data_IF_713826837930
#
_entry.id   IF_713826837930
#
_cell.length_a   1.000
_cell.length_b   1.000
_cell.length_c   1.000
_cell.angle_alpha   90.00
_cell.angle_beta   90.00
_cell.angle_gamma   90.00
#
_symmetry.space_group_name_H-M   'P 1'
#
loop_
_entity.id
_entity.type
_entity.pdbx_description
1 polymer ?
#
# COMPACT_ATOMS: atom_id res chain seq x y z
N UNK A 1 -3.69 -15.71 -12.50
CA UNK A 1 -4.13 -15.02 -13.66
C UNK A 1 -3.86 -13.41 -13.90
N UNK A 2 -3.93 -12.81 -12.56
CA UNK A 2 -3.23 -10.86 -12.95
C UNK A 2 -2.22 -11.34 -13.18
N UNK A 3 -1.02 -11.60 -12.34
CA UNK A 3 0.54 -11.76 -12.51
C UNK A 3 0.76 -12.44 -13.97
N UNK A 4 0.46 -13.23 -14.64
CA UNK A 4 0.49 -13.43 -16.00
C UNK A 4 0.28 -12.57 -16.62
N UNK A 5 -1.14 -11.74 -16.68
CA UNK A 5 -0.69 -10.55 -17.44
C UNK A 5 -0.27 -9.61 -17.37
N UNK A 6 0.03 -9.39 -16.02
CA UNK A 6 1.35 -8.44 -15.92
C UNK A 6 2.11 -8.33 -16.81
N UNK A 7 2.95 -9.42 -16.81
CA UNK A 7 4.25 -9.91 -17.05
C UNK A 7 3.68 -10.13 -18.81
N UNK A 8 2.54 -10.73 -19.68
CA UNK A 8 2.63 -10.97 -21.20
C UNK A 8 2.48 -9.18 -21.28
N UNK A 9 2.02 -8.19 -20.68
CA UNK A 9 1.60 -6.62 -21.26
C UNK A 9 3.14 -5.80 -21.04
N UNK A 10 4.36 -6.64 -20.50
CA UNK A 10 5.55 -6.38 -20.17
C UNK A 10 5.66 -5.35 -19.24
N UNK A 11 4.48 -5.51 -17.98
CA UNK A 11 5.09 -4.36 -16.94
C UNK A 11 6.30 -5.52 -15.90
N UNK A 12 7.17 -4.62 -15.42
CA UNK A 12 7.58 -4.60 -14.28
C UNK A 12 6.89 -4.24 -13.27
N UNK A 13 7.42 -5.00 -11.92
CA UNK A 13 6.97 -4.16 -10.49
C UNK A 13 7.88 -3.74 -10.27
N UNK A 14 7.52 -2.31 -9.74
CA UNK A 14 7.97 -1.29 -8.99
C UNK A 14 8.33 -1.73 -7.98
N UNK A 15 10.23 -1.22 -7.38
CA UNK A 15 10.73 -1.56 -6.11
C UNK A 15 10.07 -0.43 -4.97
N UNK A 16 9.41 -0.60 -3.91
CA UNK A 16 9.14 0.87 -2.96
C UNK A 16 10.55 1.33 -2.68
N UNK A 17 11.51 0.79 -2.32
CA UNK A 17 12.69 1.64 -2.56
C UNK A 17 13.15 2.54 -3.57
N UNK A 18 12.68 2.53 -4.56
CA UNK A 18 12.68 3.78 -5.59
C UNK A 18 12.30 5.08 -5.24
N UNK A 19 11.05 4.92 -4.66
CA UNK A 19 10.64 6.51 -3.97
C UNK A 19 11.77 7.19 -3.22
N UNK A 20 12.74 6.17 -2.42
CA UNK A 20 13.61 7.12 -1.94
C UNK A 20 14.42 8.20 -2.74
N UNK A 21 14.50 7.20 -3.91
CA UNK A 21 15.60 8.42 -4.79
C UNK A 21 15.22 9.63 -5.45
N UNK A 22 13.87 9.88 -5.50
CA UNK A 22 13.34 11.42 -5.61
C UNK A 22 13.37 11.39 -6.76
N UNK A 23 13.73 10.42 -7.59
CA UNK A 23 13.47 9.84 -9.25
C UNK A 23 12.82 9.54 -9.83
N UNK A 24 11.05 9.73 -10.01
CA UNK A 24 10.54 9.50 -10.98
C UNK A 24 11.31 10.50 -12.44
N UNK A 25 11.94 9.90 -12.76
CA UNK A 25 12.75 10.16 -14.04
C UNK A 25 11.38 9.91 -14.78
N UNK A 26 10.92 10.33 -16.07
CA UNK A 26 9.70 9.76 -16.81
C UNK A 26 10.37 9.70 -17.78
N UNK A 27 10.75 8.28 -17.11
CA UNK A 27 11.08 6.75 -18.05
C UNK A 27 9.95 5.89 -18.26
N UNK A 28 9.84 5.88 -19.62
CA UNK A 28 8.64 5.06 -20.35
C UNK A 28 8.70 4.16 -20.18
N UNK A 29 8.90 3.52 -18.61
CA UNK A 29 8.94 2.18 -17.99
C UNK A 29 7.55 1.62 -17.75
N UNK A 30 6.81 0.42 -18.24
CA UNK A 30 5.86 0.23 -17.47
C UNK A 30 5.99 -0.36 -16.10
N UNK A 31 5.69 0.09 -15.37
CA UNK A 31 5.63 -0.54 -13.52
C UNK A 31 4.21 -0.04 -13.09
N UNK A 32 4.46 -0.98 -12.63
CA UNK A 32 2.96 -1.64 -10.94
C UNK A 32 3.52 -1.63 -9.74
N UNK A 33 2.90 -0.76 -9.28
CA UNK A 33 3.45 -0.66 -7.60
C UNK A 33 2.14 -1.67 -7.05
N UNK A 34 2.65 -3.15 -6.53
CA UNK A 34 1.90 -3.93 -5.60
C UNK A 34 1.64 -3.71 -4.25
N UNK A 35 0.47 -3.20 -4.19
CA UNK A 35 0.23 -2.89 -2.31
C UNK A 35 -0.84 -3.93 -2.01
N UNK A 36 -1.12 -4.38 -0.45
CA UNK A 36 -2.14 -5.23 -0.07
C UNK A 36 -2.09 -4.32 1.62
N UNK A 37 -3.51 -4.25 1.50
CA UNK A 37 -4.38 -3.83 2.67
C UNK A 37 -4.31 -4.71 3.77
N UNK A 38 -4.55 -4.21 5.05
CA UNK A 38 -5.22 -4.90 6.30
C UNK A 38 -4.73 -6.44 6.84
N UNK A 39 -3.63 -7.06 6.11
CA UNK A 39 -2.95 -7.95 6.39
C UNK A 39 -3.64 -9.34 6.93
N UNK A 40 -5.14 -9.64 6.37
CA UNK A 40 -5.93 -10.73 6.28
C UNK A 40 -4.26 -11.76 6.39
N UNK A 41 -5.36 -13.38 6.87
CA UNK A 41 -4.31 -14.19 6.97
C UNK A 41 -4.15 -14.84 5.54
N UNK A 42 -5.07 -14.90 5.18
CA UNK A 42 -5.39 -15.45 3.42
C UNK A 42 -4.87 -14.52 2.52
N UNK A 43 -3.76 -13.45 2.71
CA UNK A 43 -2.98 -13.05 2.21
C UNK A 43 -1.64 -13.78 2.31
N UNK A 44 -1.14 -14.11 3.75
CA UNK A 44 -0.07 -14.79 3.76
C UNK A 44 0.05 -16.72 3.01
N UNK A 45 -1.34 -17.09 3.33
CA UNK A 45 -1.40 -18.71 3.34
C UNK A 45 -1.69 -18.32 2.03
N UNK A 46 -2.00 -18.08 1.16
CA UNK A 46 -2.34 -17.91 -0.30
C UNK A 46 -1.43 -17.00 -1.06
N UNK A 47 -1.17 -16.02 -1.37
CA UNK A 47 -0.69 -15.08 -1.97
C UNK A 47 0.62 -14.55 -1.79
N UNK A 48 1.36 -14.66 -0.28
CA UNK A 48 2.56 -14.95 0.44
C UNK A 48 3.88 -15.77 -0.72
N UNK A 49 3.24 -17.57 -0.33
CA UNK A 49 4.48 -18.05 -0.88
C UNK A 49 4.39 -17.75 -2.48
N UNK A 50 3.77 -17.57 -3.18
CA UNK A 50 4.31 -16.93 -4.57
C UNK A 50 5.25 -15.51 -4.57
N UNK A 51 3.99 -14.57 -4.12
CA UNK A 51 5.43 -13.75 -4.03
C UNK A 51 6.95 -13.56 -3.66
N UNK A 52 6.61 -14.40 -2.66
CA UNK A 52 8.02 -15.09 -2.16
C UNK A 52 8.91 -15.79 -3.14
N UNK A 53 8.21 -16.70 -4.07
CA UNK A 53 9.08 -17.24 -4.72
C UNK A 53 9.72 -16.50 -6.16
N UNK A 54 9.04 -15.40 -6.41
CA UNK A 54 8.94 -15.17 -7.82
C UNK A 54 9.55 -13.65 -7.14
N UNK A 55 9.94 -13.19 -5.66
CA UNK A 55 10.44 -12.41 -5.61
C UNK A 55 10.12 -11.19 -6.24
N UNK A 56 8.65 -10.78 -5.74
CA UNK A 56 7.83 -9.70 -6.66
C UNK A 56 7.39 -8.69 -5.51
N UNK A 57 8.34 -7.53 -5.29
CA UNK A 57 8.00 -6.13 -4.34
C UNK A 57 6.64 -6.02 -4.30
N UNK A 58 6.64 -5.92 -3.15
CA UNK A 58 5.64 -4.74 -2.42
C UNK A 58 5.68 -4.17 -1.71
N UNK A 59 4.06 -3.44 -1.10
CA UNK A 59 3.81 -2.90 0.30
C UNK A 59 3.03 -3.60 1.24
N UNK A 60 2.97 -3.97 1.78
CA UNK A 60 1.63 -4.66 3.33
C UNK A 60 1.78 -3.71 3.97
N UNK A 61 0.31 -3.18 3.74
CA UNK A 61 -0.32 -1.70 5.07
C UNK A 61 -1.17 -2.64 6.28
N UNK A 62 -1.44 -2.54 7.24
CA UNK A 62 -0.94 -3.34 8.39
C UNK A 62 -1.81 -2.08 9.26
N UNK A 63 -3.20 -2.62 9.60
CA UNK A 63 -3.44 -2.07 10.49
C UNK A 63 -3.66 -2.44 12.20
N UNK A 64 -3.45 -1.70 12.81
CA UNK A 64 -2.11 -2.44 14.24
C UNK A 64 -3.42 -3.43 14.63
N UNK A 65 -4.63 -2.94 15.35
CA UNK A 65 -6.15 -3.27 16.42
C UNK A 65 -6.04 -4.87 15.70
N UNK A 66 -5.78 -5.35 15.00
CA UNK A 66 -6.43 -6.64 14.30
C UNK A 66 -5.19 -7.74 14.31
N UNK A 67 -4.01 -7.14 14.32
CA UNK A 67 -2.89 -8.64 14.17
C UNK A 67 -2.86 -9.00 15.08
N UNK A 68 -2.63 -10.69 15.04
CA UNK A 68 -2.67 -11.77 15.94
C UNK A 68 -4.14 -12.03 16.60
N UNK A 69 -5.24 -11.53 15.62
CA UNK A 69 -6.89 -11.82 15.88
C UNK A 69 -7.39 -12.81 14.71
N UNK A 70 -8.18 -13.16 15.05
CA UNK A 70 -8.95 -14.42 14.00
C UNK A 70 -8.75 -13.69 12.73
N UNK A 71 -8.54 -14.42 11.71
CA UNK A 71 -8.62 -14.19 10.27
C UNK A 71 -7.13 -12.82 10.02
N UNK A 72 -6.82 -12.50 11.06
CA UNK A 72 -5.21 -11.35 10.75
C UNK A 72 -4.23 -12.16 10.89
N UNK A 73 -3.21 -11.70 10.02
CA UNK A 73 -1.98 -12.11 10.37
C UNK A 73 -1.56 -12.21 11.84
N UNK A 74 -0.37 -12.90 12.54
CA UNK A 74 0.37 -12.23 13.31
C UNK A 74 1.66 -11.40 13.18
N UNK A 75 2.04 -10.62 13.90
CA UNK A 75 3.56 -9.99 14.19
C UNK A 75 4.75 -10.97 13.80
N UNK A 76 4.78 -12.40 13.84
CA UNK A 76 5.76 -13.16 13.57
C UNK A 76 5.95 -12.98 12.24
N UNK A 77 4.21 -13.74 11.23
CA UNK A 77 4.33 -13.54 9.71
C UNK A 77 4.36 -12.23 9.03
N UNK A 78 4.18 -11.19 9.87
CA UNK A 78 4.48 -9.80 9.97
C UNK A 78 6.28 -9.77 9.39
N UNK A 79 6.90 -9.82 10.47
CA UNK A 79 8.29 -10.03 10.61
C UNK A 79 8.90 -10.59 9.57
N UNK A 80 8.30 -12.09 9.29
CA UNK A 80 9.07 -13.07 8.02
C UNK A 80 8.83 -11.81 6.88
N UNK A 81 7.80 -11.37 6.28
CA UNK A 81 7.72 -10.90 5.24
C UNK A 81 9.23 -9.52 4.97
N UNK A 82 8.65 -9.13 6.38
CA UNK A 82 9.83 -7.72 6.26
C UNK A 82 11.50 -8.13 6.28
N UNK A 83 11.87 -9.61 6.32
CA UNK A 83 12.95 -9.92 6.20
C UNK A 83 13.40 -10.22 4.43
N UNK A 84 12.64 -9.98 4.28
CA UNK A 84 12.68 -10.05 2.25
C UNK A 84 13.01 -9.11 2.15
N UNK A 85 14.16 -8.77 0.98
CA UNK A 85 14.45 -7.47 0.25
C UNK A 85 13.21 -6.98 -0.70
N UNK A 86 12.21 -7.42 -0.85
CA UNK A 86 10.88 -7.25 -1.46
C UNK A 86 9.42 -7.59 -0.98
N UNK A 87 10.09 -6.93 1.03
CA UNK A 87 8.12 -7.19 1.30
C UNK A 87 8.35 -5.86 2.30
N UNK A 88 7.95 -4.93 1.75
CA UNK A 88 7.78 -3.77 2.43
C UNK A 88 6.38 -3.74 3.88
N UNK A 89 6.61 -3.22 4.80
CA UNK A 89 5.35 -2.45 5.61
C UNK A 89 5.60 -1.15 5.71
N UNK A 90 3.89 -1.47 5.43
CA UNK A 90 2.95 0.41 5.49
C UNK A 90 2.49 0.18 6.34
N UNK A 91 2.18 1.93 7.05
CA UNK A 91 1.09 1.63 8.10
C UNK A 91 -0.28 1.74 7.33
N UNK A 92 -1.55 1.22 8.53
CA UNK A 92 -2.94 1.51 7.78
C UNK A 92 -3.75 1.66 8.84
N UNK A 93 -3.47 2.79 9.76
CA UNK A 93 -3.96 2.98 11.32
C UNK A 93 -4.35 1.90 12.56
N UNK A 94 -4.25 2.34 13.54
CA UNK A 94 -4.78 1.42 14.26
C UNK A 94 -5.84 0.54 14.36
N UNK A 95 -6.95 1.57 14.41
CA UNK A 95 -8.08 0.75 14.44
C UNK A 95 -8.96 0.46 13.06
N UNK A 96 -8.21 1.16 11.93
CA UNK A 96 -9.04 0.87 10.61
C UNK A 96 -10.40 1.16 10.48
N UNK A 97 -11.15 2.05 11.21
CA UNK A 97 -12.47 3.09 11.28
C UNK A 97 -12.17 3.69 9.86
N UNK A 98 -13.36 4.18 9.86
CA UNK A 98 -13.52 5.82 8.88
C UNK A 98 -13.22 7.12 9.48
N UNK A 99 -11.51 7.26 9.44
CA UNK A 99 -11.18 8.14 9.64
C UNK A 99 -11.69 9.42 9.55
N UNK A 100 -12.50 9.84 8.22
CA UNK A 100 -12.70 10.71 8.06
C UNK A 100 -13.73 11.56 8.75
N UNK A 101 -14.37 10.55 9.39
CA UNK A 101 -15.37 11.03 10.82
C UNK A 101 -15.08 11.21 12.28
N UNK A 102 -13.53 11.28 12.25
CA UNK A 102 -12.81 11.31 13.81
C UNK A 102 -12.86 12.63 14.22
N UNK A 103 -12.94 13.15 15.08
CA UNK A 103 -12.31 14.17 15.65
C UNK A 103 -10.81 14.36 15.13
N UNK A 104 -9.91 15.99 15.31
CA UNK A 104 -9.03 15.58 15.20
C UNK A 104 -7.67 14.90 16.24
N UNK A 105 -8.24 15.09 17.18
CA UNK A 105 -7.41 14.60 18.31
C UNK A 105 -7.71 12.68 18.37
N UNK A 106 -8.86 12.42 17.93
CA UNK A 106 -8.83 11.38 17.79
C UNK A 106 -8.20 10.55 16.65
N UNK A 107 -8.47 11.21 15.45
CA UNK A 107 -7.64 10.91 14.69
C UNK A 107 -5.87 10.79 15.21
N UNK A 108 -5.51 11.65 15.37
CA UNK A 108 -4.02 11.74 16.20
C UNK A 108 -3.53 10.96 16.72
N UNK A 109 -4.51 10.53 18.28
CA UNK A 109 -4.96 9.39 19.08
C UNK A 109 -4.59 8.14 18.29
N UNK A 110 -5.75 7.87 17.18
CA UNK A 110 -4.99 6.62 16.33
C UNK A 110 -3.77 6.02 15.97
N UNK A 111 -3.42 7.18 15.01
CA UNK A 111 -2.46 7.12 14.00
C UNK A 111 -1.02 7.14 15.42
N UNK A 112 -1.13 7.55 16.19
CA UNK A 112 0.09 7.96 17.15
C UNK A 112 0.10 6.77 18.15
N UNK A 113 -0.95 5.85 18.36
CA UNK A 113 -1.06 4.55 18.97
C UNK A 113 -0.63 3.55 17.85
N UNK A 114 -0.92 3.78 16.55
CA UNK A 114 -0.52 2.47 15.39
C UNK A 114 1.40 2.60 15.13
N UNK A 115 1.67 3.94 15.26
CA UNK A 115 3.19 4.39 15.34
C UNK A 115 3.73 3.59 16.44
N UNK A 116 3.28 4.04 17.79
CA UNK A 116 3.51 3.10 18.81
C UNK A 116 4.02 1.16 18.80
N UNK A 117 2.91 1.16 18.28
CA UNK A 117 2.51 -0.52 18.38
C UNK A 117 3.95 -1.00 17.15
N UNK A 118 4.19 -0.32 15.85
CA UNK A 118 4.73 -0.59 14.93
C UNK A 118 6.45 -0.40 15.69
N UNK A 119 6.67 0.50 16.40
CA UNK A 119 8.15 0.71 16.89
C UNK A 119 8.45 0.03 18.28
N UNK A 120 7.00 -0.82 18.85
CA UNK A 120 7.42 -1.62 19.44
C UNK A 120 7.81 -3.02 19.33
N UNK A 121 7.18 -3.33 18.09
CA UNK A 121 7.26 -4.71 17.37
C UNK A 121 8.49 -4.67 16.29
N UNK A 122 8.23 -3.61 15.21
CA UNK A 122 9.29 -3.70 14.73
C UNK A 122 10.94 -2.49 14.82
N UNK A 123 10.52 -2.01 15.99
CA UNK A 123 11.65 -0.98 15.83
C UNK A 123 11.61 0.04 15.34
N UNK A 124 10.91 0.32 14.31
CA UNK A 124 10.62 1.72 13.90
C UNK A 124 9.22 2.04 13.36
N UNK A 125 9.09 3.25 12.81
CA UNK A 125 7.79 3.58 12.45
C UNK A 125 7.54 3.30 10.74
N UNK A 126 6.70 2.78 10.18
CA UNK A 126 6.93 2.06 8.71
C UNK A 126 6.56 3.49 7.76
N UNK A 127 7.39 3.72 6.86
CA UNK A 127 7.67 4.82 5.97
C UNK A 127 6.25 5.28 5.69
N UNK A 128 5.72 4.22 4.47
CA UNK A 128 4.08 4.29 4.26
C UNK A 128 3.32 4.38 4.93
N UNK A 129 1.85 4.82 4.41
CA UNK A 129 0.45 5.05 5.17
C UNK A 129 -0.71 4.63 4.03
N UNK A 130 -1.10 4.16 4.30
CA UNK A 130 -2.41 3.65 3.41
C UNK A 130 -3.75 4.43 4.69
N UNK A 131 -4.58 5.25 3.79
CA UNK A 131 -5.53 5.89 4.52
C UNK A 131 -6.88 4.52 4.24
N UNK A 132 -7.21 4.26 5.41
CA UNK A 132 -8.37 3.06 5.69
C UNK A 132 -9.68 3.82 4.42
N UNK A 133 -9.99 3.09 4.22
CA UNK A 133 -11.11 3.95 2.97
C UNK A 133 -10.77 4.78 1.63
N UNK A 134 -9.63 5.06 2.32
CA UNK A 134 -9.01 5.88 1.15
C UNK A 134 -9.57 7.41 1.48
N UNK A 135 -10.37 7.51 2.47
CA UNK A 135 -10.59 8.97 2.87
C UNK A 135 -10.11 9.64 3.87
N UNK A 136 -9.54 11.05 3.73
CA UNK A 136 -9.17 12.08 4.62
C UNK A 136 -9.48 13.17 4.48
N UNK A 137 -9.13 14.20 5.44
CA UNK A 137 -9.09 15.65 5.44
C UNK A 137 -8.09 16.44 4.98
N UNK A 138 -8.19 17.44 4.88
CA UNK A 138 -6.59 18.17 4.52
C UNK A 138 -6.03 18.44 5.72
N UNK A 139 -6.63 18.08 7.43
CA UNK A 139 -5.59 18.82 8.42
C UNK A 139 -5.24 17.11 8.49
N UNK A 140 -6.17 15.92 8.35
CA UNK A 140 -5.72 14.44 8.43
C UNK A 140 -4.17 14.71 7.85
N UNK A 141 -4.25 14.92 6.08
CA UNK A 141 -3.17 14.69 5.24
C UNK A 141 -2.40 15.43 5.73
N UNK A 142 -2.13 16.59 6.52
CA UNK A 142 -0.93 17.58 6.93
C UNK A 142 -0.44 16.84 8.03
N UNK A 143 -0.99 16.52 9.21
CA UNK A 143 -0.78 15.35 9.71
C UNK A 143 0.37 14.04 9.55
N UNK A 144 -0.35 12.99 9.09
CA UNK A 144 -0.02 11.98 7.80
C UNK A 144 1.56 12.82 7.44
N UNK A 145 1.33 13.78 6.64
CA UNK A 145 3.01 14.33 6.19
C UNK A 145 3.81 14.61 7.02
N UNK A 146 3.67 15.16 8.25
CA UNK A 146 5.39 14.96 9.40
C UNK A 146 5.27 13.69 9.28
N UNK A 147 4.74 12.53 9.45
CA UNK A 147 4.93 10.91 10.02
C UNK A 147 5.36 9.82 9.29
N UNK A 148 5.22 10.20 7.98
CA UNK A 148 5.28 9.04 6.75
C UNK A 148 5.56 10.04 5.79
N UNK A 149 6.87 9.24 4.82
CA UNK A 149 7.24 9.73 3.62
C UNK A 149 6.04 9.41 2.17
N UNK A 150 5.39 8.85 2.29
CA UNK A 150 4.24 8.51 1.27
C UNK A 150 3.08 7.96 2.01
N UNK A 151 1.89 8.53 1.08
CA UNK A 151 0.66 8.17 1.78
C UNK A 151 -0.11 7.87 0.16
N UNK A 152 -0.91 6.44 0.64
CA UNK A 152 -2.11 5.84 -1.04
C UNK A 152 -3.52 6.64 -0.05
N UNK A 153 -4.06 6.95 -0.95
CA UNK A 153 -5.58 6.51 -1.12
C UNK A 153 -5.89 5.57 -1.99
N UNK A 154 -7.43 5.75 -2.41
CA UNK A 154 -8.17 4.76 -2.98
C UNK A 154 -8.41 5.05 -4.24
N UNK A 155 -8.88 6.42 -4.37
CA UNK A 155 -9.24 6.82 -5.80
C UNK A 155 -8.42 6.23 -6.77
N UNK A 156 -8.78 6.16 -7.80
CA UNK A 156 -8.39 5.55 -9.45
C UNK A 156 -7.40 6.45 -10.31
N UNK A 157 -5.99 5.71 -10.33
CA UNK A 157 -5.88 6.91 -11.23
C UNK A 157 -4.26 5.99 -11.09
N UNK A 158 -3.40 6.70 -12.13
CA UNK A 158 -2.13 6.69 -12.32
C UNK A 158 -0.81 7.25 -11.50
N UNK A 159 0.12 7.17 -11.05
CA UNK A 159 0.90 7.69 -10.74
C UNK A 159 2.42 8.53 -11.43
N UNK A 160 1.65 9.78 -11.26
CA UNK A 160 3.23 10.36 -12.18
C UNK A 160 3.67 11.57 -11.29
N UNK A 161 4.89 12.06 -11.63
CA UNK A 161 5.58 13.01 -11.28
C UNK A 161 4.54 14.04 -10.72
N UNK A 162 3.42 14.71 -11.04
CA UNK A 162 3.08 15.39 -10.49
C UNK A 162 1.77 15.36 -9.33
N UNK A 163 1.50 14.14 -8.87
CA UNK A 163 1.06 14.00 -8.24
C UNK A 163 0.92 13.94 -6.52
N UNK A 164 0.61 14.06 -5.51
CA UNK A 164 0.51 14.52 -4.04
C UNK A 164 1.08 13.01 -3.82
N UNK A 165 2.42 13.42 -2.72
CA UNK A 165 3.13 12.15 -2.31
C UNK A 165 2.13 11.35 -1.49
N UNK A 166 1.37 12.26 -0.91
CA UNK A 166 0.16 12.15 0.70
C UNK A 166 -1.20 12.29 -0.24
N UNK A 167 -1.00 11.41 -1.25
CA UNK A 167 -2.33 10.94 -1.78
C UNK A 167 -2.59 10.34 -3.34
N UNK A 168 -1.27 9.23 -3.20
CA UNK A 168 -1.34 8.32 -4.63
C UNK A 168 -2.45 7.70 -4.55
N UNK A 169 -2.88 7.67 -6.19
CA UNK A 169 -4.10 7.08 -6.11
C UNK A 169 -3.75 5.29 -6.51
N UNK A 170 -4.88 4.84 -6.46
CA UNK A 170 -4.45 2.99 -6.32
C UNK A 170 -5.82 2.47 -7.21
N UNK A 171 -5.82 1.73 -7.86
CA UNK A 171 -7.03 1.00 -8.88
C UNK A 171 -7.04 -0.45 -7.74
N UNK A 172 -8.01 -0.59 -6.41
CA UNK A 172 -8.58 -1.57 -5.95
C UNK A 172 -9.20 -2.72 -6.60
N UNK A 173 -8.34 -3.84 -6.48
CA UNK A 173 -8.21 -5.22 -7.36
C UNK A 173 -8.60 -6.11 -6.17
N UNK A 174 -10.18 -7.15 -5.68
CA UNK A 174 -10.77 -7.11 -4.33
C UNK A 174 -11.83 -8.34 -5.39
N UNK A 175 -12.61 -9.07 -4.89
CA UNK A 175 -13.85 -9.88 -5.11
C UNK A 175 -14.62 -9.20 -6.23
N UNK A 176 -15.24 -7.84 -6.02
CA UNK A 176 -15.76 -6.79 -6.91
C UNK A 176 -14.97 -6.23 -8.11
N UNK A 177 -13.67 -6.02 -7.89
CA UNK A 177 -13.19 -5.12 -8.89
C UNK A 177 -11.91 -5.93 -9.56
N UNK A 178 -11.83 -7.31 -8.95
CA UNK A 178 -10.61 -7.82 -9.61
C UNK A 178 -11.15 -9.17 -10.88
N UNK A 179 -12.40 -8.69 -11.85
CA UNK A 179 -12.74 -8.94 -13.21
C UNK A 179 -11.44 -9.24 -14.06
N UNK A 180 -10.93 -10.13 -14.50
CA UNK A 180 -9.88 -10.25 -15.46
C UNK A 180 -10.43 -8.93 -16.65
N UNK A 181 -11.39 -9.18 -17.29
CA UNK A 181 -11.55 -8.05 -18.15
C UNK A 181 -10.76 -6.35 -18.15
N UNK A 182 -11.72 -6.02 -16.69
CA UNK A 182 -11.25 -4.96 -16.08
C UNK A 182 -9.77 -4.81 -15.98
N UNK A 183 -9.61 -6.00 -15.51
CA UNK A 183 -7.70 -5.58 -15.15
C UNK A 183 -7.04 -5.37 -16.11
N UNK A 184 -7.35 -6.07 -17.72
CA UNK A 184 -6.54 -6.40 -19.07
C UNK A 184 -7.16 -4.46 -19.25
N UNK A 185 -7.89 -3.68 -18.85
CA UNK A 185 -8.26 -2.21 -19.44
C UNK A 185 -7.58 -1.19 -18.23
N UNK A 186 -7.16 -1.79 -17.11
CA UNK A 186 -5.95 -0.82 -16.04
C UNK A 186 -5.14 -1.00 -16.89
N UNK A 187 -4.31 -2.06 -17.55
CA UNK A 187 -2.81 -2.22 -17.41
C UNK A 187 -2.88 -1.55 -19.43
N UNK A 188 -4.23 -1.17 -19.82
CA UNK A 188 -4.53 0.09 -20.98
C UNK A 188 -4.16 1.07 -20.41
N UNK A 189 -4.67 1.77 -19.25
CA UNK A 189 -4.16 2.72 -18.72
C UNK A 189 -2.90 3.48 -19.22
N UNK A 190 -2.29 2.88 -19.08
CA UNK A 190 -0.43 3.74 -19.18
C UNK A 190 -0.69 5.00 -19.45
N UNK A 191 0.24 6.12 -19.26
CA UNK A 191 -0.65 7.32 -19.67
C UNK A 191 -0.38 7.57 -21.30
N UNK A 192 -1.71 8.23 -21.43
CA UNK A 192 -1.66 8.93 -22.80
C UNK A 192 -0.66 9.88 -22.95
N UNK A 193 0.13 10.12 -23.47
CA UNK A 193 1.22 10.93 -24.36
C UNK A 193 0.26 12.20 -24.79
N UNK A 194 -0.08 12.70 -23.80
CA UNK A 194 -0.92 14.39 -24.49
C UNK A 194 0.16 15.05 -25.21
N UNK A 195 -0.41 14.85 -26.30
CA UNK A 195 0.28 15.84 -27.77
C UNK A 195 -0.21 16.91 -27.26
#
# INVERSE_FOLDING_TARGET
KHMSLINERGYNFFHPNKFQQKFFVAKKEKEILLTIDDAFSSFYNNAWPYLKKNKIPFILFVSTEHIGTTGYMTWSQIKEIENEEFGFIGNHSHSHYYLINFTFDEFKSDIDKSIKIFTNNLGYNPRYFSYPFGEYSLKQKNYIKDKFDIAFGQHSGVIDINKDFYELPRFPINEKYGDLERFKFLLNLYPLEYK
#
